data_IF_413484997959
#
_entry.id   IF_413484997959
#
_cell.length_a   1.000
_cell.length_b   1.000
_cell.length_c   1.000
_cell.angle_alpha   90.00
_cell.angle_beta   90.00
_cell.angle_gamma   90.00
#
_symmetry.space_group_name_H-M   'P 1'
#
loop_
_entity.id
_entity.type
_entity.pdbx_description
1 polymer ?
#
# COMPACT_ATOMS: atom_id res chain seq x y z
N UNK A 1 -49.92 -73.53 16.16
CA UNK A 1 -50.50 -72.27 16.99
C UNK A 1 -49.19 -71.06 16.06
N UNK A 2 -50.31 -70.26 15.16
CA UNK A 2 -50.06 -68.92 15.15
C UNK A 2 -49.22 -68.23 16.22
N UNK A 3 -48.17 -67.49 16.25
CA UNK A 3 -48.09 -66.03 16.22
C UNK A 3 -47.36 -65.39 15.56
N UNK A 4 -47.76 -64.25 14.84
CA UNK A 4 -47.60 -62.88 13.59
C UNK A 4 -47.02 -62.08 14.36
N UNK A 5 -45.73 -61.75 14.73
CA UNK A 5 -45.22 -60.64 14.67
C UNK A 5 -44.46 -59.48 14.04
N UNK A 6 -45.02 -58.50 13.38
CA UNK A 6 -44.76 -57.63 12.67
C UNK A 6 -43.63 -56.79 13.27
N UNK A 7 -42.54 -56.55 12.72
CA UNK A 7 -41.59 -55.72 13.30
C UNK A 7 -41.20 -54.59 12.04
N UNK A 8 -42.44 -53.72 12.24
CA UNK A 8 -42.14 -52.06 11.23
C UNK A 8 -41.43 -51.36 10.97
N UNK A 9 -41.56 -51.34 9.69
CA UNK A 9 -40.61 -50.66 8.90
C UNK A 9 -40.21 -49.38 8.83
N UNK A 10 -40.35 -48.73 10.14
CA UNK A 10 -40.34 -47.15 10.76
C UNK A 10 -39.24 -46.85 11.46
N UNK A 11 -38.53 -47.73 11.45
CA UNK A 11 -36.79 -47.34 12.11
C UNK A 11 -35.75 -47.19 11.41
N UNK A 12 -35.67 -47.46 10.18
CA UNK A 12 -34.67 -47.54 8.92
C UNK A 12 -34.78 -46.13 8.36
N UNK A 13 -35.93 -45.68 8.54
CA UNK A 13 -36.53 -44.40 7.50
C UNK A 13 -35.75 -43.03 8.42
N UNK A 14 -35.94 -42.98 9.41
CA UNK A 14 -35.46 -41.79 10.26
C UNK A 14 -33.56 -41.51 10.14
N UNK A 15 -32.99 -42.48 10.29
CA UNK A 15 -31.54 -42.23 9.69
C UNK A 15 -31.26 -41.18 7.87
N UNK A 16 -31.85 -41.90 6.93
CA UNK A 16 -32.02 -41.18 5.35
C UNK A 16 -32.44 -40.08 5.65
N UNK A 17 -33.36 -39.38 6.05
CA UNK A 17 -34.21 -38.42 6.05
C UNK A 17 -33.44 -37.01 6.80
N UNK A 18 -32.53 -37.23 7.09
CA UNK A 18 -31.31 -36.22 8.25
C UNK A 18 -30.78 -35.60 7.74
N UNK A 19 -30.02 -35.46 6.37
CA UNK A 19 -29.00 -35.80 5.78
C UNK A 19 -29.30 -34.81 4.45
N UNK A 20 -30.26 -34.51 4.15
CA UNK A 20 -30.50 -33.23 3.03
C UNK A 20 -30.98 -32.16 2.71
N UNK A 21 -30.99 -31.75 4.24
CA UNK A 21 -31.10 -30.19 4.59
C UNK A 21 -29.87 -29.67 5.20
N UNK A 22 -29.17 -29.91 5.01
CA UNK A 22 -27.82 -29.29 5.21
C UNK A 22 -27.52 -28.55 3.66
N UNK A 23 -28.41 -27.78 3.31
CA UNK A 23 -27.92 -26.93 2.35
C UNK A 23 -26.64 -26.50 2.71
N UNK A 24 -25.59 -25.92 2.13
CA UNK A 24 -24.38 -25.50 2.23
C UNK A 24 -24.94 -23.84 1.97
N UNK A 25 -25.29 -23.34 2.90
CA UNK A 25 -25.22 -21.61 2.70
C UNK A 25 -23.94 -21.41 1.57
N UNK A 26 -24.37 -21.32 0.44
CA UNK A 26 -23.29 -20.98 -0.42
C UNK A 26 -23.20 -19.80 0.20
N UNK A 27 -22.51 -19.47 1.01
CA UNK A 27 -21.52 -17.63 1.83
C UNK A 27 -21.36 -17.73 -0.11
N UNK A 28 -22.30 -16.91 -0.52
CA UNK A 28 -22.09 -15.73 -1.25
C UNK A 28 -21.57 -14.72 -0.46
N UNK A 29 -20.42 -14.28 -0.62
CA UNK A 29 -19.31 -13.48 -0.40
C UNK A 29 -20.04 -12.11 -1.09
N UNK A 30 -21.10 -11.38 -0.52
CA UNK A 30 -21.75 -10.06 -1.11
C UNK A 30 -20.15 -9.04 -1.10
N UNK A 31 -20.07 -9.15 -2.32
CA UNK A 31 -18.92 -8.50 -3.23
C UNK A 31 -19.49 -7.11 -3.23
N UNK A 32 -19.30 -6.35 -1.91
CA UNK A 32 -19.57 -5.14 -1.52
C UNK A 32 -18.95 -4.36 -2.34
N UNK A 33 -19.91 -4.28 -3.36
CA UNK A 33 -19.85 -2.68 -3.88
C UNK A 33 -17.99 -1.97 -4.65
N UNK A 34 -17.23 -2.66 -4.14
CA UNK A 34 -15.25 -2.25 -4.69
C UNK A 34 -15.44 -2.12 -5.87
N UNK A 35 -14.97 -1.31 -5.93
CA UNK A 35 -14.02 -1.06 -7.82
C UNK A 35 -12.85 -1.82 -7.90
N UNK A 36 -12.58 -2.14 -9.34
CA UNK A 36 -10.80 -2.09 -9.38
C UNK A 36 -10.40 -0.74 -9.50
N UNK A 37 -9.05 -0.21 -8.91
CA UNK A 37 -8.61 0.50 -9.24
C UNK A 37 -7.15 1.14 -9.71
N UNK A 38 -6.66 1.37 -10.81
CA UNK A 38 -5.58 1.15 -11.80
C UNK A 38 -4.78 2.46 -11.67
N UNK A 39 -3.66 2.27 -10.86
CA UNK A 39 -2.28 3.07 -11.14
C UNK A 39 -1.30 2.86 -11.79
N UNK A 40 -0.69 4.03 -12.15
CA UNK A 40 0.87 3.56 -12.99
C UNK A 40 1.73 4.41 -12.11
N UNK A 41 2.66 3.91 -12.11
CA UNK A 41 3.80 4.37 -11.59
C UNK A 41 5.25 4.23 -12.01
N UNK A 42 5.79 5.58 -12.77
CA UNK A 42 6.79 5.39 -13.21
C UNK A 42 8.07 5.92 -13.02
N UNK A 43 9.05 5.05 -11.90
CA UNK A 43 9.92 5.65 -11.21
C UNK A 43 11.24 6.21 -12.23
N UNK A 44 11.19 7.59 -12.24
CA UNK A 44 12.26 8.66 -13.15
C UNK A 44 13.20 9.62 -11.79
N UNK A 45 14.26 9.48 -12.23
CA UNK A 45 15.00 10.81 -12.09
C UNK A 45 14.24 12.11 -12.30
N UNK A 46 14.39 13.37 -11.05
CA UNK A 46 13.88 14.58 -11.49
C UNK A 46 14.94 15.56 -10.89
N UNK A 47 15.65 16.65 -11.53
CA UNK A 47 16.21 17.36 -11.15
C UNK A 47 14.71 18.61 -9.74
N UNK A 48 14.78 18.51 -8.68
CA UNK A 48 14.81 19.46 -7.54
C UNK A 48 15.43 20.35 -7.00
N UNK A 49 15.29 21.44 -6.69
CA UNK A 49 16.13 22.35 -5.70
C UNK A 49 15.61 23.06 -4.38
N UNK A 50 16.02 22.59 -3.42
CA UNK A 50 15.55 23.32 -2.01
C UNK A 50 16.81 23.60 -1.66
N UNK A 51 16.79 24.78 -0.51
CA UNK A 51 17.39 24.88 -0.09
C UNK A 51 19.06 25.76 -1.26
N UNK A 52 18.38 26.27 -2.01
CA UNK A 52 19.77 26.63 -2.86
C UNK A 52 20.56 25.58 -3.61
N UNK A 53 20.10 24.46 -3.57
CA UNK A 53 20.78 23.35 -4.17
C UNK A 53 19.96 22.47 -4.45
N UNK A 54 20.08 22.44 -5.97
CA UNK A 54 20.03 21.44 -6.80
C UNK A 54 20.37 20.00 -6.79
N UNK A 55 19.54 18.94 -6.75
CA UNK A 55 19.79 17.53 -7.48
C UNK A 55 19.13 16.73 -7.61
N UNK A 56 19.45 15.83 -8.28
CA UNK A 56 18.18 14.84 -8.90
C UNK A 56 18.31 13.61 -7.88
N UNK A 57 16.46 13.60 -7.83
CA UNK A 57 15.82 12.78 -6.79
C UNK A 57 15.56 11.95 -8.19
N UNK A 58 15.14 10.39 -7.34
CA UNK A 58 14.15 9.43 -7.96
C UNK A 58 12.69 9.63 -7.25
N UNK A 59 11.94 9.75 -8.22
CA UNK A 59 10.41 9.88 -7.89
C UNK A 59 9.40 9.25 -8.53
N UNK A 60 8.18 9.34 -8.03
CA UNK A 60 7.33 8.56 -9.32
C UNK A 60 6.46 9.79 -9.65
N UNK A 61 6.24 9.54 -11.32
CA UNK A 61 5.82 10.36 -12.25
C UNK A 61 6.65 11.40 -11.96
N UNK A 62 7.56 11.82 -11.65
CA UNK A 62 8.03 13.15 -11.50
C UNK A 62 7.67 14.09 -10.41
N UNK A 63 7.15 13.34 -9.71
CA UNK A 63 6.29 14.55 -8.44
C UNK A 63 7.18 13.85 -7.01
N UNK A 64 7.30 15.16 -6.51
CA UNK A 64 7.47 14.91 -4.93
C UNK A 64 7.02 15.96 -3.93
N UNK A 65 6.66 15.28 -3.12
CA UNK A 65 6.18 13.94 -2.56
C UNK A 65 5.61 13.37 -3.67
N UNK A 66 5.36 12.33 -3.85
CA UNK A 66 4.36 11.58 -4.52
C UNK A 66 3.33 11.34 -5.05
N UNK A 67 2.38 11.24 -6.42
CA UNK A 67 1.18 11.16 -6.30
C UNK A 67 0.14 10.42 -5.55
N UNK A 68 -0.79 11.62 -5.23
CA UNK A 68 -1.91 10.35 -3.98
C UNK A 68 -2.43 9.57 -4.24
N UNK A 69 -2.46 8.11 -4.30
CA UNK A 69 -3.38 6.97 -4.48
C UNK A 69 -4.52 6.92 -3.62
N UNK A 70 -5.34 6.62 -4.19
CA UNK A 70 -6.87 7.36 -3.61
C UNK A 70 -8.24 5.91 -3.66
N UNK A 71 -8.79 5.39 -2.53
CA UNK A 71 -9.53 4.09 -2.55
C UNK A 71 -10.25 4.00 -1.55
N UNK A 72 -11.47 3.23 -1.58
CA UNK A 72 -12.19 2.92 -0.48
C UNK A 72 -12.22 1.57 -0.03
N UNK A 73 -12.79 1.84 1.17
CA UNK A 73 -12.97 0.29 1.73
C UNK A 73 -13.56 -0.50 0.87
N UNK A 74 -12.91 -1.49 0.62
CA UNK A 74 -13.11 -2.99 -0.41
C UNK A 74 -12.97 -2.68 -1.78
N UNK A 75 -11.74 -1.69 -2.42
CA UNK A 75 -11.63 -1.16 -3.69
C UNK A 75 -10.22 -2.79 -3.98
N UNK A 76 -10.30 -2.56 -5.39
CA UNK A 76 -9.06 -3.35 -5.73
C UNK A 76 -8.00 -3.06 -6.18
N UNK A 77 -6.66 -2.59 -5.43
CA UNK A 77 -6.01 -1.49 -6.30
C UNK A 77 -5.30 -2.90 -6.98
N UNK A 78 -4.42 -2.25 -8.08
CA UNK A 78 -3.95 -2.53 -9.13
C UNK A 78 -2.66 -1.59 -9.64
N UNK A 79 -1.53 -1.27 -8.96
CA UNK A 79 -0.38 -0.52 -9.34
C UNK A 79 0.60 -1.22 -10.18
N UNK A 80 0.65 -0.61 -11.32
CA UNK A 80 1.71 -1.05 -12.16
C UNK A 80 3.09 0.00 -11.99
N UNK A 81 4.01 -0.45 -11.10
CA UNK A 81 5.07 0.44 -10.90
C UNK A 81 6.57 -0.14 -12.42
N UNK A 82 7.03 0.83 -13.02
CA UNK A 82 7.70 0.73 -14.11
C UNK A 82 9.21 1.64 -13.33
N UNK A 83 10.36 0.76 -14.04
CA UNK A 83 11.42 1.47 -13.26
C UNK A 83 12.03 1.65 -14.59
N UNK A 84 12.63 3.32 -14.25
CA UNK A 84 12.82 3.90 -15.31
C UNK A 84 14.82 4.48 -14.61
N UNK A 85 15.20 4.21 -13.47
CA UNK A 85 16.15 4.84 -12.52
C UNK A 85 17.11 3.12 -12.84
N UNK A 86 18.90 3.86 -12.43
CA UNK A 86 19.49 3.33 -12.06
C UNK A 86 19.78 1.87 -10.75
N UNK A 87 18.65 2.59 -10.14
CA UNK A 87 18.61 1.79 -8.91
C UNK A 87 17.54 0.56 -8.56
N UNK A 88 17.77 -0.27 -7.90
CA UNK A 88 16.73 -0.65 -7.76
C UNK A 88 15.91 -0.57 -6.74
N UNK A 89 13.92 -0.62 -7.04
CA UNK A 89 13.45 -0.03 -6.45
C UNK A 89 12.30 -1.39 -5.83
N UNK A 90 11.45 -0.90 -4.61
CA UNK A 90 10.62 -1.69 -4.32
C UNK A 90 9.40 -1.06 -3.89
N UNK A 91 8.06 -0.68 -3.23
CA UNK A 91 6.82 -0.01 -3.30
C UNK A 91 6.15 -0.60 -2.23
N UNK A 92 6.20 -0.42 -0.95
CA UNK A 92 5.52 -0.56 0.18
C UNK A 92 4.01 0.57 0.27
N UNK A 93 3.15 -0.54 0.86
CA UNK A 93 1.61 0.20 1.03
C UNK A 93 1.72 0.45 2.43
N UNK A 94 2.44 1.04 3.20
CA UNK A 94 2.66 1.48 4.68
C UNK A 94 1.29 0.84 5.51
N UNK A 95 0.92 0.24 6.27
CA UNK A 95 -0.44 0.08 6.97
C UNK A 95 -1.60 -0.91 6.45
N UNK A 96 -1.17 -1.25 5.20
CA UNK A 96 -2.32 -2.00 4.13
C UNK A 96 -2.19 -3.86 4.91
N UNK A 97 -2.87 -4.38 4.79
CA UNK A 97 -2.70 -5.80 6.09
C UNK A 97 -2.41 -6.62 5.31
N UNK A 98 -2.16 -6.81 4.22
CA UNK A 98 -2.07 -7.71 2.87
C UNK A 98 -2.70 -8.37 3.21
N UNK A 99 -3.93 -8.96 3.19
CA UNK A 99 -5.01 -10.33 3.53
C UNK A 99 -4.77 -11.11 2.81
N UNK A 100 -4.12 -12.23 2.76
CA UNK A 100 -3.72 -13.10 1.83
C UNK A 100 -2.54 -12.65 0.66
N UNK A 101 -2.08 -11.65 0.65
CA UNK A 101 -1.93 -10.72 -0.75
C UNK A 101 -0.45 -10.53 -0.22
N UNK A 102 0.56 -11.33 0.42
CA UNK A 102 2.23 -10.87 1.17
C UNK A 102 3.19 -10.77 -0.66
N UNK A 103 3.27 -10.73 -1.24
CA UNK A 103 3.55 -10.63 -2.43
C UNK A 103 3.89 -9.37 -3.10
N UNK A 104 2.59 -8.80 -2.91
CA UNK A 104 2.16 -7.45 -3.09
C UNK A 104 2.75 -6.24 -2.14
N UNK A 105 3.04 -6.65 -0.87
CA UNK A 105 3.45 -6.12 0.25
C UNK A 105 4.60 -5.05 0.23
N UNK A 106 5.63 -5.13 -0.35
CA UNK A 106 6.89 -4.48 -0.98
C UNK A 106 8.77 -4.73 -0.38
N UNK A 107 8.34 -4.65 1.02
CA UNK A 107 9.73 -5.40 1.26
C UNK A 107 10.70 -6.18 0.82
N UNK A 108 12.13 -5.17 0.23
CA UNK A 108 12.54 -6.22 -0.57
C UNK A 108 13.60 -6.99 0.03
N UNK A 109 13.53 -8.29 -0.42
CA UNK A 109 14.43 -9.39 0.29
C UNK A 109 13.49 -10.27 1.35
N UNK A 110 12.71 -9.52 1.50
CA UNK A 110 11.67 -10.01 2.57
C UNK A 110 10.56 -10.97 1.57
N UNK A 111 9.40 -10.07 0.98
CA UNK A 111 8.54 -10.62 0.04
C UNK A 111 8.68 -10.85 -1.17
N UNK A 112 9.53 -9.85 -1.82
CA UNK A 112 9.98 -10.13 -2.88
C UNK A 112 11.59 -9.58 -3.37
N UNK A 113 12.06 -9.95 -4.76
CA UNK A 113 13.25 -9.49 -5.35
C UNK A 113 12.69 -7.74 -5.72
N UNK A 114 13.76 -6.65 -5.36
CA UNK A 114 13.59 -5.58 -5.99
C UNK A 114 13.33 -5.42 -7.63
N UNK A 115 12.64 -4.49 -7.49
CA UNK A 115 12.18 -4.29 -9.42
C UNK A 115 13.72 -3.54 -9.78
N UNK A 116 14.20 -4.02 -10.68
CA UNK A 116 15.46 -4.04 -11.55
C UNK A 116 15.10 -2.83 -12.82
N UNK A 117 15.89 -1.90 -13.12
CA UNK A 117 16.09 -1.03 -14.05
C UNK A 117 15.44 -1.59 -15.12
N UNK A 118 14.94 -1.06 -15.84
CA UNK A 118 14.15 -1.10 -16.98
C UNK A 118 12.76 -2.34 -17.06
N UNK A 119 12.67 -3.15 -15.47
CA UNK A 119 11.74 -3.85 -15.26
C UNK A 119 10.13 -3.40 -14.98
N UNK A 120 9.27 -3.80 -14.53
CA UNK A 120 8.44 -3.46 -13.60
C UNK A 120 7.55 -4.71 -13.02
N UNK A 121 6.60 -4.48 -11.98
CA UNK A 121 5.79 -5.31 -11.14
C UNK A 121 4.79 -4.72 -11.09
N UNK A 122 3.22 -5.68 -10.93
CA UNK A 122 1.62 -5.14 -10.47
C UNK A 122 1.44 -5.14 -8.99
N UNK A 123 1.70 -4.74 -8.25
CA UNK A 123 1.21 -4.49 -6.98
C UNK A 123 -0.81 -4.59 -7.05
N UNK A 124 -1.20 -5.73 -6.23
CA UNK A 124 -2.78 -6.58 -6.86
C UNK A 124 -3.13 -6.57 -5.27
N UNK A 125 -3.68 -6.10 -4.48
CA UNK A 125 -4.22 -6.17 -3.21
C UNK A 125 -5.67 -5.65 -3.32
N UNK A 126 -6.46 -5.65 -2.43
CA UNK A 126 -7.84 -5.92 -2.34
C UNK A 126 -7.46 -5.03 -0.63
N UNK A 127 -8.39 -3.89 -0.23
CA UNK A 127 -8.11 -3.00 1.14
C UNK A 127 -9.50 -3.70 1.91
N UNK A 128 -9.08 -4.40 2.95
CA UNK A 128 -10.13 -5.17 3.40
C UNK A 128 -10.37 -4.57 4.94
N UNK A 129 -11.59 -3.53 5.63
CA UNK A 129 -11.65 -3.77 6.77
C UNK A 129 -10.77 -2.32 7.55
N UNK A 130 -10.03 -1.68 6.48
CA UNK A 130 -9.34 -0.40 6.48
C UNK A 130 -10.29 1.00 5.60
N UNK A 131 -9.72 2.00 6.46
CA UNK A 131 -10.38 3.06 6.48
C UNK A 131 -9.25 4.48 6.84
N UNK A 132 -9.36 5.61 6.42
CA UNK A 132 -8.33 6.64 6.88
C UNK A 132 -7.04 6.78 6.23
N UNK A 133 -5.95 7.34 7.02
CA UNK A 133 -4.98 7.78 5.79
C UNK A 133 -3.84 6.78 6.58
N UNK A 134 -3.31 6.09 5.42
CA UNK A 134 -2.20 5.78 5.08
C UNK A 134 -0.88 6.27 4.09
N UNK A 135 -0.19 5.66 3.80
CA UNK A 135 0.85 6.42 2.81
C UNK A 135 1.65 5.24 2.36
N UNK A 136 1.93 5.20 1.25
CA UNK A 136 2.97 4.22 0.51
C UNK A 136 4.72 5.30 0.43
N UNK A 137 5.37 4.08 0.23
CA UNK A 137 6.78 4.77 0.07
C UNK A 137 7.66 3.69 -0.25
N UNK A 138 8.85 4.05 -0.58
CA UNK A 138 9.84 2.82 -1.18
C UNK A 138 10.51 1.57 -0.60
N UNK A 139 10.21 0.84 -0.17
CA UNK A 139 11.15 -0.06 0.50
C UNK A 139 12.49 -1.02 0.27
N UNK A 140 13.06 -0.33 -0.08
CA UNK A 140 14.41 -0.81 -0.99
C UNK A 140 15.35 0.66 -0.08
N UNK A 141 16.49 0.23 0.25
CA UNK A 141 17.62 0.94 0.84
C UNK A 141 17.06 2.09 0.93
N UNK A 142 17.53 3.65 1.16
CA UNK A 142 16.81 4.70 1.73
C UNK A 142 16.34 5.54 0.76
N UNK A 143 15.75 4.81 -0.75
CA UNK A 143 14.76 5.52 -1.34
C UNK A 143 13.38 6.08 -0.66
N UNK A 144 12.93 5.55 0.27
CA UNK A 144 12.06 6.19 1.02
C UNK A 144 12.43 7.68 1.72
N UNK A 145 13.27 8.13 1.20
CA UNK A 145 13.71 9.90 1.44
C UNK A 145 13.02 10.78 0.27
N UNK A 146 12.82 10.06 -0.59
CA UNK A 146 11.99 10.71 -2.17
C UNK A 146 11.07 10.11 -2.36
N UNK A 147 11.13 9.00 -2.85
CA UNK A 147 9.59 7.96 -3.10
C UNK A 147 8.90 7.31 -1.81
N UNK A 148 7.69 8.49 -1.98
CA UNK A 148 6.58 7.98 -1.00
C UNK A 148 5.04 9.37 -1.62
N UNK A 149 4.28 9.15 -0.95
CA UNK A 149 3.12 9.39 -1.14
C UNK A 149 1.97 9.24 -0.22
N UNK A 150 0.79 9.68 0.05
CA UNK A 150 -0.22 9.52 0.68
C UNK A 150 -1.25 8.28 0.22
N UNK A 151 -1.46 7.24 0.69
CA UNK A 151 -2.86 6.69 0.57
C UNK A 151 -4.05 6.60 1.22
N UNK A 152 -4.81 7.08 0.75
CA UNK A 152 -6.11 7.79 1.58
C UNK A 152 -7.23 6.74 0.71
N UNK A 153 -7.86 6.16 2.61
CA UNK A 153 -9.03 5.06 2.30
C UNK A 153 -10.02 5.67 2.78
N UNK A 154 -11.37 5.76 1.21
CA UNK A 154 -12.35 6.73 1.91
C UNK A 154 -13.36 6.08 2.86
N UNK A 155 -14.32 6.13 3.02
CA UNK A 155 -15.66 4.49 3.50
C UNK A 155 -15.96 4.03 2.22
N UNK A 156 -16.40 2.89 2.57
CA UNK A 156 -16.99 1.87 1.21
C UNK A 156 -17.63 2.94 0.96
N UNK A 157 -18.22 2.38 -0.32
CA UNK A 157 -19.15 3.01 -1.24
C UNK A 157 -20.71 3.00 -0.26
N UNK A 158 -21.43 3.97 -0.57
CA UNK A 158 -22.79 4.32 0.57
C UNK A 158 -22.66 4.25 1.76
N UNK A 159 -21.52 4.16 2.73
CA UNK A 159 -21.39 4.83 4.19
C UNK A 159 -20.69 6.08 3.92
N UNK A 160 -20.88 6.69 5.09
CA UNK A 160 -20.42 7.85 5.80
C UNK A 160 -19.02 7.75 6.55
N UNK A 161 -18.77 8.63 7.12
CA UNK A 161 -17.58 8.92 7.85
C UNK A 161 -18.77 8.89 9.30
N UNK A 162 -18.19 8.40 10.04
CA UNK A 162 -18.89 8.53 11.30
C UNK A 162 -18.69 10.12 12.44
N UNK A 163 -18.59 11.01 11.22
CA UNK A 163 -18.82 12.22 11.94
C UNK A 163 -19.38 13.18 10.14
N UNK A 164 -19.29 14.27 10.57
CA UNK A 164 -19.76 15.09 9.50
C UNK A 164 -18.66 15.41 8.71
N UNK A 165 -18.86 15.03 6.94
CA UNK A 165 -18.22 15.21 6.20
C UNK A 165 -17.59 16.54 6.21
N UNK A 166 -16.20 16.13 6.23
CA UNK A 166 -15.43 17.92 6.16
C UNK A 166 -15.64 18.26 4.64
N UNK A 167 -15.45 19.86 4.60
CA UNK A 167 -15.59 20.86 3.66
C UNK A 167 -14.52 20.50 2.67
N UNK A 168 -13.30 20.21 3.24
CA UNK A 168 -11.90 19.87 2.52
C UNK A 168 -10.91 18.78 3.20
N UNK A 169 -10.19 18.28 2.84
CA UNK A 169 -9.25 16.98 3.50
C UNK A 169 -7.61 17.40 2.47
N UNK A 170 -6.96 17.44 3.13
CA UNK A 170 -5.66 18.00 2.58
C UNK A 170 -4.65 16.93 3.59
N UNK A 171 -3.68 15.85 2.55
CA UNK A 171 -2.57 15.11 3.61
C UNK A 171 -1.62 16.33 3.60
N UNK A 172 -1.14 16.05 4.99
CA UNK A 172 0.16 16.80 5.51
C UNK A 172 0.99 15.32 5.66
N UNK A 173 2.33 15.53 4.58
CA UNK A 173 3.15 14.67 5.03
C UNK A 173 4.83 15.49 5.52
N UNK A 174 5.37 14.47 6.83
CA UNK A 174 6.34 15.04 7.06
C UNK A 174 7.23 14.19 6.37
N UNK A 175 8.89 15.02 6.18
CA UNK A 175 9.70 14.94 5.83
C UNK A 175 10.86 15.22 5.75
N UNK A 176 11.89 14.79 5.32
CA UNK A 176 13.30 15.43 5.69
C UNK A 176 13.98 15.64 4.14
N UNK A 177 15.10 16.33 4.35
CA UNK A 177 15.37 16.78 3.19
C UNK A 177 17.12 16.72 3.14
N UNK A 178 18.04 15.81 2.77
CA UNK A 178 19.22 16.18 2.36
C UNK A 178 19.57 16.72 1.38
N UNK A 179 20.72 17.64 1.25
CA UNK A 179 21.59 18.33 0.19
C UNK A 179 22.33 17.45 -0.35
N UNK A 180 22.49 15.68 0.37
CA UNK A 180 23.51 14.77 -0.09
C UNK A 180 22.53 14.34 -1.06
N UNK A 181 23.17 12.95 -1.74
CA UNK A 181 22.63 11.89 -2.27
C UNK A 181 22.04 10.83 -1.11
N UNK A 182 20.87 10.34 -0.88
CA UNK A 182 20.41 9.86 0.65
C UNK A 182 21.40 8.18 0.32
N UNK A 183 21.47 7.69 -0.68
CA UNK A 183 22.01 6.60 -0.84
C UNK A 183 23.39 7.12 -1.03
N UNK A 184 24.42 7.83 -1.09
CA UNK A 184 26.07 7.87 -0.95
C UNK A 184 25.98 8.14 1.08
N UNK A 185 24.81 8.92 1.64
CA UNK A 185 24.78 9.19 3.63
C UNK A 185 24.65 7.69 3.68
N UNK A 186 23.82 7.12 3.17
CA UNK A 186 23.64 5.34 3.70
C UNK A 186 25.23 4.30 3.37
N UNK A 187 25.51 4.64 2.44
CA UNK A 187 26.42 3.91 1.51
C UNK A 187 27.95 4.00 2.72
N UNK A 188 27.54 5.68 3.07
CA UNK A 188 29.05 6.08 3.84
C UNK A 188 29.07 5.56 5.46
N UNK A 189 27.37 5.40 5.59
CA UNK A 189 27.56 4.74 6.89
C UNK A 189 27.76 3.31 7.05
N UNK A 190 27.28 2.79 6.15
CA UNK A 190 26.90 1.49 5.83
C UNK A 190 28.96 0.76 5.83
N UNK A 191 29.49 1.60 5.05
CA UNK A 191 31.13 1.60 4.78
C UNK A 191 32.10 1.54 6.20
N UNK A 192 31.55 3.00 6.60
CA UNK A 192 32.43 3.26 7.85
C UNK A 192 31.96 2.82 9.64
N UNK A 193 30.27 2.08 9.99
CA UNK A 193 29.98 1.75 11.18
C UNK A 193 29.39 3.02 11.82
N UNK A 194 29.87 4.51 11.24
CA UNK A 194 29.17 5.16 11.61
C UNK A 194 27.63 5.71 11.85
N UNK A 195 27.21 6.45 12.62
CA UNK A 195 25.79 6.92 12.43
C UNK A 195 25.88 7.61 11.05
N UNK A 196 24.07 7.20 10.11
CA UNK A 196 24.46 8.34 8.75
C UNK A 196 24.21 9.81 9.73
N UNK A 197 24.46 10.97 8.60
CA UNK A 197 24.66 12.39 8.65
C UNK A 197 22.68 12.63 8.78
N UNK A 198 22.96 13.79 9.72
CA UNK A 198 21.33 14.09 9.75
C UNK A 198 21.06 14.85 8.47
N UNK A 199 19.96 14.96 8.50
CA UNK A 199 19.23 15.58 7.30
C UNK A 199 19.07 17.09 7.29
N UNK A 200 19.11 18.20 6.25
CA UNK A 200 19.72 19.85 6.17
C UNK A 200 18.15 20.03 6.55
N UNK A 201 17.37 19.43 6.46
CA UNK A 201 15.76 19.90 6.87
C UNK A 201 14.66 19.22 7.11
N UNK A 202 13.89 19.68 8.10
CA UNK A 202 12.85 18.74 7.61
C UNK A 202 11.47 19.68 7.14
N UNK A 203 10.24 18.89 6.61
CA UNK A 203 9.89 19.26 5.24
C UNK A 203 7.97 19.06 5.73
N UNK A 204 7.44 19.79 5.17
CA UNK A 204 5.99 20.29 5.18
C UNK A 204 5.09 19.84 3.43
N UNK A 205 4.99 18.51 3.22
CA UNK A 205 4.56 18.22 1.79
C UNK A 205 6.01 18.78 0.50
N UNK A 206 7.30 18.03 1.48
CA UNK A 206 8.56 17.65 0.54
C UNK A 206 9.06 19.90 0.42
N UNK A 207 8.59 19.98 1.41
CA UNK A 207 8.95 21.82 1.45
C UNK A 207 9.69 22.58 2.46
N UNK A 208 10.61 22.78 2.68
CA UNK A 208 11.53 23.04 4.33
C UNK A 208 10.64 23.89 5.03
N UNK A 209 9.83 25.00 4.42
CA UNK A 209 8.95 26.67 4.80
C UNK A 209 9.64 27.51 5.50
N UNK A 210 9.06 28.81 5.45
CA UNK A 210 9.73 29.73 5.76
C UNK A 210 11.34 30.07 6.49
N UNK A 211 11.65 29.13 7.44
CA UNK A 211 13.11 29.30 8.56
C UNK A 211 13.98 28.70 8.04
N UNK A 212 14.03 27.95 6.65
CA UNK A 212 14.81 27.98 6.33
C UNK A 212 15.56 28.99 5.14
N UNK A 213 16.56 29.15 4.58
CA UNK A 213 17.19 29.98 3.37
C UNK A 213 16.98 29.06 1.93
N UNK A 214 16.13 29.85 0.86
CA UNK A 214 15.84 29.07 -0.68
C UNK A 214 15.04 28.13 -0.44
N UNK A 215 14.01 28.34 0.34
CA UNK A 215 12.93 27.13 0.93
C UNK A 215 12.06 26.94 -0.07
N UNK A 216 11.49 27.73 -1.01
CA UNK A 216 10.48 27.85 -2.61
C UNK A 216 10.49 26.39 -3.39
#
# INVERSE_FOLDING_TARGET
>A
MRFSGFLSSAVTVILFVGCFMAVPEVVTAKHGGGVTRHYKFSIRMKNITRLCRSKSIVTVNGKFPGPRVVAREGDRLVVKVVNHVPNNISIHWHGIRQLRSGWADGPAYITQCPIQTGQSYVYNFTITGQRGTLFWHAHFSWMRATVYGPLIILPRRNESYPFIKPYKEVPILFGEWFNADTEAVINQSLQTGAGPNVSDAYTLNGLPGPLYNCSG
#
